data_IF_567865909416
#
_entry.id   IF_567865909416
#
_cell.length_a   1.000
_cell.length_b   1.000
_cell.length_c   1.000
_cell.angle_alpha   90.00
_cell.angle_beta   90.00
_cell.angle_gamma   90.00
#
_symmetry.space_group_name_H-M   'P 1'
#
loop_
_entity.id
_entity.type
_entity.pdbx_description
1 polymer ?
#
# COMPACT_ATOMS: atom_id res chain seq x y z
N UNK A 1 7.43 42.51 -29.71
CA UNK A 1 6.32 41.51 -29.01
C UNK A 1 6.95 40.50 -28.53
N UNK A 2 7.19 40.42 -27.09
CA UNK A 2 7.97 39.54 -26.35
C UNK A 2 6.85 38.30 -25.69
N UNK A 3 7.29 37.33 -26.29
CA UNK A 3 5.88 35.79 -25.81
C UNK A 3 6.88 35.45 -24.49
N UNK A 4 5.90 36.04 -23.47
CA UNK A 4 6.25 35.51 -22.29
C UNK A 4 6.30 33.88 -22.31
N UNK A 5 7.38 33.11 -22.46
CA UNK A 5 7.39 31.44 -22.14
C UNK A 5 6.53 31.13 -20.57
N UNK A 6 5.22 30.92 -20.10
CA UNK A 6 4.99 30.43 -19.22
C UNK A 6 5.57 28.56 -18.99
N UNK A 7 6.51 29.15 -17.82
CA UNK A 7 7.00 27.93 -17.48
C UNK A 7 5.67 27.24 -16.40
N UNK A 8 5.12 26.18 -17.05
CA UNK A 8 4.43 25.46 -15.93
C UNK A 8 4.77 24.58 -15.14
N UNK A 9 4.61 25.51 -13.71
CA UNK A 9 5.10 24.64 -12.66
C UNK A 9 4.35 23.29 -12.34
N UNK A 10 5.10 21.80 -12.82
CA UNK A 10 4.18 20.68 -13.08
C UNK A 10 3.03 20.55 -11.04
N UNK A 11 1.62 20.81 -11.57
CA UNK A 11 0.97 20.71 -10.59
C UNK A 11 0.92 19.61 -9.50
N UNK A 12 1.04 20.37 -8.32
CA UNK A 12 1.45 19.43 -7.55
C UNK A 12 -0.15 18.58 -7.22
N UNK A 13 0.01 17.55 -8.16
CA UNK A 13 -1.25 16.48 -7.39
C UNK A 13 -0.89 16.01 -6.33
N UNK A 14 -1.64 15.99 -5.25
CA UNK A 14 -1.51 14.43 -4.64
C UNK A 14 -1.80 13.34 -5.15
N UNK A 15 -0.32 12.70 -4.98
CA UNK A 15 -0.70 11.18 -5.55
C UNK A 15 -1.86 10.26 -5.66
N UNK A 16 -2.72 10.16 -6.43
CA UNK A 16 -4.01 9.56 -6.30
C UNK A 16 -4.24 7.75 -5.97
N UNK A 17 -2.56 7.79 -5.51
CA UNK A 17 -2.70 6.33 -4.93
C UNK A 17 -2.67 6.20 -3.75
N UNK A 18 -3.56 4.93 -2.95
CA UNK A 18 -4.05 4.47 -2.18
C UNK A 18 -3.46 3.37 -1.53
N UNK A 19 -1.90 3.34 -1.54
CA UNK A 19 -0.75 2.39 -0.92
C UNK A 19 -1.49 1.59 0.46
N UNK A 20 -2.07 2.20 1.20
CA UNK A 20 -2.73 1.88 2.43
C UNK A 20 -4.41 1.51 2.72
N UNK A 21 -4.74 1.13 0.98
CA UNK A 21 -6.03 0.94 1.36
C UNK A 21 -5.61 -0.86 1.08
N UNK A 22 -5.32 -1.62 0.69
CA UNK A 22 -5.29 -2.97 0.77
C UNK A 22 -4.90 -3.30 2.30
N UNK A 23 -4.44 -2.48 2.89
CA UNK A 23 -3.93 -3.27 4.40
C UNK A 23 -4.91 -3.01 5.17
N UNK A 24 -5.72 -1.59 4.63
CA UNK A 24 -7.06 -0.96 5.78
C UNK A 24 -8.19 -2.66 5.09
N UNK A 25 -8.26 -2.91 4.16
CA UNK A 25 -9.31 -3.78 3.56
C UNK A 25 -8.73 -5.48 4.31
N UNK A 26 -7.70 -5.47 4.62
CA UNK A 26 -6.59 -6.54 5.18
C UNK A 26 -7.03 -6.43 6.65
N UNK A 27 -7.19 -5.50 7.55
CA UNK A 27 -7.33 -5.06 8.76
C UNK A 27 -8.82 -5.45 8.77
N UNK A 28 -10.04 -4.82 8.09
CA UNK A 28 -11.19 -4.98 8.06
C UNK A 28 -11.91 -6.66 7.75
N UNK A 29 -11.21 -7.46 7.20
CA UNK A 29 -11.12 -8.50 7.14
C UNK A 29 -10.67 -9.91 8.41
N UNK A 30 -9.85 -9.07 9.20
CA UNK A 30 -9.44 -9.75 10.11
C UNK A 30 -10.60 -9.52 11.21
N UNK A 31 -11.00 -8.10 11.59
CA UNK A 31 -12.09 -8.12 13.00
C UNK A 31 -13.59 -7.50 11.76
N UNK A 32 -14.23 -8.66 11.16
CA UNK A 32 -15.50 -8.24 10.30
C UNK A 32 -16.62 -7.21 11.63
N UNK A 33 -17.21 -6.54 11.18
CA UNK A 33 -17.82 -5.49 12.12
C UNK A 33 -18.76 -6.83 13.33
N UNK A 34 -19.12 -7.11 14.19
CA UNK A 34 -20.36 -7.91 14.25
C UNK A 34 -21.39 -7.63 14.07
N UNK A 35 -22.04 -7.71 13.11
CA UNK A 35 -23.58 -7.58 12.71
C UNK A 35 -24.45 -8.82 13.77
N UNK A 36 -25.05 -7.92 14.97
CA UNK A 36 -25.93 -8.08 15.67
C UNK A 36 -27.69 -8.55 14.87
N UNK A 37 -27.56 -9.40 14.52
CA UNK A 37 -28.90 -9.71 13.81
C UNK A 37 -29.70 -10.35 14.77
N UNK A 38 -30.59 -9.21 15.27
CA UNK A 38 -32.08 -9.70 16.30
C UNK A 38 -32.84 -10.94 15.82
N UNK A 39 -32.32 -12.59 16.81
CA UNK A 39 -33.27 -13.32 16.20
C UNK A 39 -34.80 -13.10 15.70
N UNK A 40 -34.93 -13.66 14.71
CA UNK A 40 -36.12 -13.63 14.25
C UNK A 40 -36.79 -14.33 15.07
N UNK A 41 -37.89 -13.62 15.78
CA UNK A 41 -39.50 -13.74 16.52
C UNK A 41 -40.38 -15.06 15.54
N UNK A 42 -39.64 -15.77 16.02
CA UNK A 42 -41.17 -17.61 16.13
C UNK A 42 -42.40 -17.28 17.24
N UNK A 43 -43.16 -17.75 16.51
CA UNK A 43 -44.48 -17.83 16.99
C UNK A 43 -44.25 -18.60 18.29
N UNK A 44 -43.55 -19.83 17.94
CA UNK A 44 -43.55 -20.98 19.30
C UNK A 44 -41.93 -20.89 20.17
N UNK A 45 -41.18 -19.95 20.02
CA UNK A 45 -40.11 -19.44 21.09
C UNK A 45 -38.92 -19.55 20.48
N UNK A 46 -38.08 -18.83 21.04
CA UNK A 46 -36.52 -18.31 20.03
C UNK A 46 -35.72 -19.28 19.98
N UNK A 47 -35.63 -19.28 18.58
CA UNK A 47 -34.68 -20.23 17.98
C UNK A 47 -33.38 -19.90 18.62
N UNK A 48 -32.83 -20.82 19.33
CA UNK A 48 -31.18 -20.71 19.37
C UNK A 48 -30.19 -20.47 18.46
N UNK A 49 -29.57 -19.48 18.47
CA UNK A 49 -28.42 -18.81 17.97
C UNK A 49 -27.81 -19.98 17.03
N UNK A 50 -27.66 -19.61 16.05
CA UNK A 50 -26.33 -20.32 15.38
C UNK A 50 -25.11 -20.31 16.28
N UNK A 51 -24.26 -21.37 16.75
CA UNK A 51 -22.74 -21.59 16.96
C UNK A 51 -22.34 -20.11 16.61
N UNK A 52 -21.95 -19.07 17.35
CA UNK A 52 -21.24 -18.00 16.72
C UNK A 52 -19.37 -18.51 16.41
N UNK A 53 -18.97 -18.63 15.74
CA UNK A 53 -17.42 -18.81 15.47
C UNK A 53 -16.63 -18.85 17.22
N UNK A 54 -16.27 -19.68 17.06
CA UNK A 54 -15.44 -20.44 18.55
C UNK A 54 -14.15 -19.14 18.45
N UNK A 55 -14.28 -18.40 19.72
CA UNK A 55 -12.83 -17.73 20.28
C UNK A 55 -11.82 -18.30 19.89
N UNK A 56 -11.23 -19.20 18.80
CA UNK A 56 -10.13 -19.73 18.57
C UNK A 56 -9.20 -19.40 17.04
N UNK A 57 -10.72 -19.10 16.10
CA UNK A 57 -10.36 -17.89 15.22
C UNK A 57 -9.74 -16.51 15.35
N UNK A 58 -9.60 -15.80 16.70
CA UNK A 58 -9.39 -14.93 16.67
C UNK A 58 -8.05 -14.37 15.86
N UNK A 59 -7.85 -13.06 15.38
CA UNK A 59 -6.48 -12.60 15.39
C UNK A 59 -5.69 -12.44 16.47
N UNK A 60 -4.16 -12.74 16.54
CA UNK A 60 -3.89 -12.26 17.67
C UNK A 60 -3.28 -10.75 17.54
N UNK A 61 -3.48 -10.72 18.90
CA UNK A 61 -3.45 -8.94 19.49
C UNK A 61 -2.19 -8.54 18.51
N UNK A 62 -1.16 -9.49 18.71
CA UNK A 62 0.07 -9.12 17.81
C UNK A 62 0.12 -9.05 16.28
N UNK A 63 -0.42 -9.76 15.50
CA UNK A 63 -0.79 -9.19 13.94
C UNK A 63 -1.51 -8.30 13.67
N UNK A 64 -2.37 -7.96 14.60
CA UNK A 64 -3.48 -6.80 14.51
C UNK A 64 -2.36 -5.49 14.39
N UNK A 65 -1.44 -5.54 15.70
CA UNK A 65 -0.30 -4.13 15.77
C UNK A 65 0.49 -4.50 14.38
N UNK A 66 0.51 -5.44 13.84
CA UNK A 66 1.89 -5.33 12.53
C UNK A 66 1.38 -4.75 11.27
N UNK A 67 -0.20 -5.44 11.42
CA UNK A 67 -0.89 -4.30 10.26
C UNK A 67 -1.61 -2.91 10.34
N UNK A 68 -1.56 -3.08 11.81
CA UNK A 68 -1.54 -1.26 12.21
C UNK A 68 -0.27 -0.54 11.86
N UNK A 69 0.64 -0.90 12.67
CA UNK A 69 2.00 -0.40 11.89
C UNK A 69 2.20 -0.77 10.72
N UNK A 70 2.06 -1.56 9.61
CA UNK A 70 1.83 -1.09 8.42
C UNK A 70 1.14 -0.46 7.77
N UNK A 71 -0.02 0.01 8.38
CA UNK A 71 -1.04 0.80 7.86
C UNK A 71 -0.68 2.44 8.08
N UNK A 72 -0.17 2.70 9.15
CA UNK A 72 0.80 4.11 9.84
C UNK A 72 1.81 4.14 9.13
N UNK A 73 2.93 3.04 8.30
CA UNK A 73 4.08 3.51 7.57
C UNK A 73 3.57 3.88 6.17
N UNK A 74 2.26 3.48 5.51
CA UNK A 74 2.11 3.77 4.63
C UNK A 74 1.60 4.97 4.38
N UNK A 75 0.61 5.07 5.22
CA UNK A 75 0.06 6.61 5.29
C UNK A 75 0.84 7.42 5.48
N UNK A 76 1.97 7.34 6.19
CA UNK A 76 2.79 8.63 6.19
C UNK A 76 3.70 8.42 5.26
N UNK A 77 3.94 7.82 4.08
CA UNK A 77 4.81 8.23 3.35
C UNK A 77 3.84 8.66 1.66
N UNK A 78 2.52 8.05 1.92
CA UNK A 78 1.06 8.76 1.34
C UNK A 78 1.22 10.48 1.62
N UNK A 79 1.33 10.60 2.89
CA UNK A 79 1.08 11.86 3.49
C UNK A 79 2.84 12.82 3.07
N UNK A 80 3.54 12.02 3.18
CA UNK A 80 5.42 13.14 3.08
C UNK A 80 5.32 14.07 2.02
N UNK A 81 3.94 14.11 1.18
CA UNK A 81 4.06 15.23 0.02
C UNK A 81 5.71 16.02 -0.08
N UNK A 82 5.35 17.24 0.06
CA UNK A 82 6.82 17.84 -0.13
C UNK A 82 8.01 17.40 0.38
N UNK A 83 7.73 17.21 1.66
CA UNK A 83 8.64 17.14 3.07
C UNK A 83 9.90 15.81 2.52
N UNK A 84 9.23 15.06 2.10
CA UNK A 84 10.12 13.73 1.76
C UNK A 84 10.13 13.41 0.07
N UNK A 85 11.06 14.24 -0.49
CA UNK A 85 11.59 13.35 -1.91
C UNK A 85 10.87 12.39 -2.91
N UNK A 86 11.45 11.51 -1.64
CA UNK A 86 11.56 9.86 -1.76
C UNK A 86 10.43 9.51 -1.87
N UNK A 87 9.59 9.57 -0.85
CA UNK A 87 7.98 9.00 -0.80
C UNK A 87 7.15 9.78 -1.90
N UNK A 88 7.34 10.97 -2.21
CA UNK A 88 6.81 11.63 -3.41
C UNK A 88 6.84 10.48 -4.56
N UNK A 89 8.47 10.09 -5.04
CA UNK A 89 8.76 9.56 -6.31
C UNK A 89 8.58 8.23 -5.86
N UNK A 90 8.67 7.53 -4.74
CA UNK A 90 7.67 6.14 -4.63
C UNK A 90 6.47 6.26 -4.82
N UNK A 91 5.42 7.23 -4.53
CA UNK A 91 3.90 6.97 -4.68
C UNK A 91 3.67 7.30 -6.36
N UNK A 92 4.52 8.24 -6.93
CA UNK A 92 4.51 8.87 -8.22
C UNK A 92 4.79 6.95 -9.29
N UNK A 93 5.83 6.38 -8.73
CA UNK A 93 5.68 4.79 -9.60
C UNK A 93 5.03 4.27 -9.27
N UNK A 94 4.18 4.20 -8.12
CA UNK A 94 2.99 3.47 -7.82
C UNK A 94 2.23 3.88 -8.66
N UNK A 95 1.48 4.99 -8.73
CA UNK A 95 0.85 5.42 -10.01
C UNK A 95 0.78 5.35 -11.03
N UNK A 96 2.54 4.78 -11.54
CA UNK A 96 2.51 4.62 -13.05
C UNK A 96 2.38 3.45 -13.40
N UNK A 97 2.95 2.10 -11.82
CA UNK A 97 2.60 1.14 -11.72
C UNK A 97 1.18 0.82 -12.63
N UNK A 98 0.30 1.11 -11.80
CA UNK A 98 -1.60 0.80 -11.62
C UNK A 98 -2.00 1.66 -13.16
N UNK A 99 -1.54 2.80 -13.33
CA UNK A 99 -1.66 3.22 -15.02
C UNK A 99 -1.29 2.57 -16.16
N UNK A 100 -0.10 1.45 -15.92
CA UNK A 100 0.75 1.04 -16.93
C UNK A 100 1.66 0.92 -17.49
N UNK A 101 2.34 2.44 -17.04
CA UNK A 101 3.21 3.31 -17.80
C UNK A 101 4.94 2.99 -16.92
N UNK A 102 5.49 1.68 -16.69
CA UNK A 102 6.44 2.00 -16.49
C UNK A 102 7.83 1.77 -17.44
N UNK A 103 8.11 2.90 -18.78
CA UNK A 103 9.26 3.30 -19.43
C UNK A 103 10.13 3.90 -18.53
N UNK A 104 11.12 3.49 -18.96
CA UNK A 104 12.39 4.00 -18.08
C UNK A 104 13.08 5.19 -18.71
N UNK A 105 13.53 6.15 -18.19
CA UNK A 105 13.79 7.45 -18.49
C UNK A 105 12.88 8.58 -17.45
N UNK A 106 12.17 8.45 -17.41
CA UNK A 106 11.05 9.43 -17.04
C UNK A 106 11.78 10.27 -15.91
N UNK A 107 12.51 10.08 -15.02
CA UNK A 107 13.36 10.56 -13.88
C UNK A 107 13.66 11.70 -14.51
N UNK A 108 14.18 11.65 -15.64
CA UNK A 108 15.29 12.52 -16.19
C UNK A 108 14.56 13.60 -16.31
N UNK A 109 13.58 13.45 -17.25
CA UNK A 109 12.27 14.69 -17.86
C UNK A 109 11.65 15.29 -16.76
N UNK A 110 11.95 14.98 -15.45
CA UNK A 110 11.28 15.57 -14.13
C UNK A 110 12.41 15.89 -13.20
N UNK A 111 13.59 15.64 -13.47
CA UNK A 111 14.65 16.53 -12.89
C UNK A 111 15.31 15.63 -11.26
N UNK A 112 14.68 14.73 -11.10
CA UNK A 112 15.08 13.92 -10.04
C UNK A 112 16.19 13.32 -9.76
N UNK A 113 16.68 13.53 -8.61
CA UNK A 113 18.21 13.32 -8.40
C UNK A 113 18.17 11.65 -8.45
N UNK A 114 19.39 11.22 -8.39
CA UNK A 114 19.76 10.19 -7.87
C UNK A 114 19.82 9.79 -6.75
N UNK A 115 20.38 10.45 -5.82
CA UNK A 115 19.98 10.29 -4.57
C UNK A 115 18.51 10.32 -3.59
N UNK A 116 17.42 11.20 -4.40
CA UNK A 116 16.35 10.66 -4.06
C UNK A 116 15.92 8.90 -4.98
N UNK A 117 16.30 8.58 -5.76
CA UNK A 117 15.82 7.54 -6.55
C UNK A 117 16.50 6.05 -5.82
N UNK A 118 17.44 6.28 -4.84
CA UNK A 118 18.20 5.39 -4.16
C UNK A 118 16.99 5.54 -3.35
N UNK A 119 16.81 6.49 -2.43
CA UNK A 119 16.45 6.51 -1.31
C UNK A 119 14.52 6.13 -1.64
N UNK A 120 14.21 6.47 -2.56
CA UNK A 120 13.16 5.53 -3.18
C UNK A 120 13.19 4.27 -3.28
N UNK A 121 14.36 3.61 -3.42
CA UNK A 121 14.12 2.27 -3.62
C UNK A 121 14.13 1.95 -2.17
N UNK A 122 15.36 2.31 -1.81
CA UNK A 122 15.29 1.84 0.34
C UNK A 122 14.12 2.39 0.71
N UNK A 123 13.59 2.71 0.59
CA UNK A 123 11.99 2.94 1.15
C UNK A 123 10.94 2.08 0.50
N UNK A 124 11.05 2.08 -0.56
CA UNK A 124 10.12 0.76 -1.64
C UNK A 124 10.41 -0.64 -0.97
N UNK A 125 11.42 -0.76 -0.90
CA UNK A 125 12.66 -2.28 -0.62
C UNK A 125 12.15 -2.06 1.20
N UNK A 126 12.49 -1.15 2.32
CA UNK A 126 11.63 -1.85 3.37
C UNK A 126 10.04 -1.62 3.81
N UNK A 127 9.73 -1.11 2.81
CA UNK A 127 8.34 -1.27 3.01
C UNK A 127 7.59 -2.82 2.03
N UNK A 128 8.23 -3.30 1.05
CA UNK A 128 7.85 -4.11 0.58
C UNK A 128 8.32 -5.89 1.15
N UNK A 129 9.71 -6.02 2.08
CA UNK A 129 9.85 -6.55 3.31
C UNK A 129 9.12 -7.12 4.21
N UNK A 130 8.25 -5.51 4.75
CA UNK A 130 7.24 -6.05 6.50
C UNK A 130 6.29 -6.22 5.68
N UNK A 131 5.59 -6.19 4.54
CA UNK A 131 4.61 -6.21 3.59
C UNK A 131 4.79 -8.02 3.11
N UNK A 132 5.58 -8.27 2.74
CA UNK A 132 5.89 -9.51 2.79
C UNK A 132 6.38 -10.41 4.12
N UNK A 133 6.64 -10.20 5.02
CA UNK A 133 6.51 -10.31 5.94
C UNK A 133 5.22 -11.16 6.42
N UNK A 134 4.43 -9.84 6.51
CA UNK A 134 2.51 -10.09 7.00
C UNK A 134 2.02 -11.01 6.02
N UNK A 135 2.10 -10.88 4.71
CA UNK A 135 1.37 -11.96 4.06
C UNK A 135 2.34 -13.25 4.37
N UNK A 136 3.52 -13.80 4.38
CA UNK A 136 3.65 -14.42 4.68
C UNK A 136 3.11 -15.24 6.53
N UNK A 137 3.08 -14.27 7.07
CA UNK A 137 2.78 -14.91 8.06
C UNK A 137 0.66 -15.14 8.15
N UNK A 138 0.24 -14.14 7.42
CA UNK A 138 -0.91 -14.64 7.15
C UNK A 138 -1.28 -15.44 6.32
N UNK A 139 -0.66 -16.30 5.79
CA UNK A 139 -0.57 -17.82 4.85
C UNK A 139 -0.21 -18.46 5.84
N UNK A 140 0.20 -18.79 6.96
CA UNK A 140 1.04 -19.84 7.91
C UNK A 140 -0.27 -19.09 9.15
N UNK A 141 -0.97 -18.47 9.54
CA UNK A 141 -2.23 -18.60 10.04
C UNK A 141 -3.26 -18.79 9.45
N UNK A 142 -3.47 -19.20 8.01
CA UNK A 142 -4.30 -19.77 7.29
C UNK A 142 -5.44 -18.50 6.95
N UNK A 143 -5.29 -17.24 6.91
CA UNK A 143 -5.96 -16.39 6.83
C UNK A 143 -5.92 -15.94 5.20
N UNK A 144 -6.49 -16.56 4.32
CA UNK A 144 -6.83 -16.29 2.69
C UNK A 144 -7.09 -15.13 2.85
N UNK A 145 -8.42 -14.69 3.01
CA UNK A 145 -9.09 -13.51 2.94
C UNK A 145 -8.50 -12.16 3.05
N UNK A 146 -7.89 -11.70 4.09
CA UNK A 146 -6.39 -10.54 4.50
C UNK A 146 -5.13 -11.11 3.35
N UNK A 147 -4.92 -12.70 3.13
CA UNK A 147 -3.55 -12.64 2.52
C UNK A 147 -3.99 -12.04 1.20
N UNK A 148 -4.88 -12.46 0.73
CA UNK A 148 -5.72 -12.16 -0.85
C UNK A 148 -5.61 -10.80 -0.81
N UNK A 149 -5.65 -9.64 -0.04
CA UNK A 149 -6.36 -7.86 -0.31
C UNK A 149 -4.73 -7.89 0.46
N UNK A 150 -3.67 -7.98 0.46
CA UNK A 150 -2.15 -7.75 0.44
C UNK A 150 -1.80 -7.73 -0.49
N UNK A 151 -1.88 -9.03 -1.23
CA UNK A 151 -0.98 -9.61 -2.38
C UNK A 151 -0.76 -8.65 -3.42
N UNK A 152 -1.38 -7.75 -3.35
CA UNK A 152 -1.19 -6.89 -4.63
C UNK A 152 -0.35 -5.85 -4.38
N UNK A 153 -0.35 -4.88 -3.37
CA UNK A 153 0.65 -4.29 -2.26
C UNK A 153 1.73 -4.61 -2.91
N UNK A 154 2.23 -6.33 -1.99
CA UNK A 154 3.57 -6.35 -2.40
C UNK A 154 4.13 -6.77 -3.77
N UNK A 155 3.68 -6.87 -5.03
CA UNK A 155 3.74 -6.75 -5.75
C UNK A 155 3.75 -5.33 -6.60
N UNK A 156 3.48 -4.11 -6.05
CA UNK A 156 3.51 -3.01 -6.28
C UNK A 156 4.80 -2.46 -5.89
N UNK A 157 5.37 -3.10 -4.72
CA UNK A 157 6.27 -2.66 -4.11
C UNK A 157 7.30 -2.57 -4.89
N UNK A 158 7.14 -4.20 -5.35
CA UNK A 158 8.31 -4.92 -5.71
C UNK A 158 8.34 -4.52 -6.96
N UNK A 159 7.78 -3.98 -8.14
CA UNK A 159 7.64 -3.25 -9.29
C UNK A 159 8.24 -1.58 -9.09
N UNK A 160 7.83 -1.18 -7.90
CA UNK A 160 8.67 0.17 -7.44
C UNK A 160 9.90 -0.05 -7.34
N UNK A 161 10.40 -1.31 -6.89
CA UNK A 161 11.59 -0.95 -6.42
C UNK A 161 12.94 -1.58 -7.55
N UNK A 162 12.07 -2.51 -9.00
CA UNK A 162 12.54 -2.52 -10.15
C UNK A 162 12.33 -1.29 -10.99
N UNK A 163 11.56 -0.48 -10.97
CA UNK A 163 11.54 0.60 -11.82
C UNK A 163 12.91 1.69 -10.90
N UNK A 164 12.93 2.15 -9.87
CA UNK A 164 13.42 3.07 -8.65
C UNK A 164 15.25 2.71 -9.59
N UNK A 165 15.19 1.08 -9.12
CA UNK A 165 16.85 0.61 -9.39
C UNK A 165 16.97 0.51 -11.30
N UNK A 166 16.08 0.54 -11.93
CA UNK A 166 16.17 1.06 -13.98
C UNK A 166 16.18 2.52 -13.77
N UNK A 167 16.43 3.30 -13.28
CA UNK A 167 15.91 4.32 -13.01
C UNK A 167 17.61 5.05 -12.96
N UNK A 168 17.89 4.20 -11.59
CA UNK A 168 19.18 4.63 -11.25
C UNK A 168 20.58 3.90 -12.09
N UNK A 169 20.07 2.75 -13.05
CA UNK A 169 21.01 2.12 -13.89
C UNK A 169 20.90 3.35 -15.37
N UNK A 170 19.97 3.21 -15.84
CA UNK A 170 20.14 4.54 -16.90
C UNK A 170 20.57 5.69 -16.37
N UNK A 171 20.36 6.32 -15.23
CA UNK A 171 21.62 7.15 -15.03
C UNK A 171 22.81 7.48 -15.03
N UNK A 172 23.08 5.99 -14.62
CA UNK A 172 24.78 5.89 -14.38
C UNK A 172 25.32 5.17 -15.91
N UNK A 173 24.68 5.26 -16.82
CA UNK A 173 25.35 5.00 -18.25
C UNK A 173 25.16 6.19 -19.47
N UNK A 174 24.52 7.56 -18.24
CA UNK A 174 24.59 8.66 -19.15
C UNK A 174 25.88 9.49 -18.42
#
# INVERSE_FOLDING_TARGET
MTTTVATREPDTEASGVDLAAPVREARARLEPPTVSVPAPRSAAGVVAPPAMASSEDAPSAELLAEVDDLTTALEAVEAAGEDEPAHRVLCRIAQLVADGVPDAGWSAEHGIDVEVLRATSDAARGLQERTAKLLARLDTEERPGPAAAIAPLTTTLQVVVVVADLELFERARR
#
